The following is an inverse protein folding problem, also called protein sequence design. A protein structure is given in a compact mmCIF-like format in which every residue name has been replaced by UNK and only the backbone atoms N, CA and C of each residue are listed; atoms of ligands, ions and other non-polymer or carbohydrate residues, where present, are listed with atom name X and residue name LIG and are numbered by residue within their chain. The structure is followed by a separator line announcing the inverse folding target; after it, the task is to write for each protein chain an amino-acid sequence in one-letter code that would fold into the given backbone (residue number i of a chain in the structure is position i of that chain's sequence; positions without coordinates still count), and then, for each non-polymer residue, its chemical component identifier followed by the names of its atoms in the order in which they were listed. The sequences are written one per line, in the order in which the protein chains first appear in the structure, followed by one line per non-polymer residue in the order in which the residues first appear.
data_IF_765745721457
#
_entry.id   IF_765745721457
#
_cell.length_a   1.000
_cell.length_b   1.000
_cell.length_c   1.000
_cell.angle_alpha   90.00
_cell.angle_beta   90.00
_cell.angle_gamma   90.00
#
_symmetry.space_group_name_H-M   'P 1'
#
loop_
_entity.id
_entity.type
_entity.pdbx_description
1 polymer ?
#
# COMPACT_ATOMS: atom_id res chain seq x y z
N UNK A 1 33.86 -19.39 33.37
CA UNK A 1 33.55 -19.28 31.80
C UNK A 1 32.02 -18.52 32.29
N UNK A 2 30.85 -19.51 32.80
CA UNK A 2 28.96 -18.35 32.58
C UNK A 2 29.40 -17.55 33.56
N UNK A 3 30.00 -17.37 34.47
CA UNK A 3 29.60 -15.88 35.04
C UNK A 3 30.10 -14.63 34.56
N UNK A 4 31.21 -14.53 34.35
CA UNK A 4 31.78 -13.92 33.79
C UNK A 4 31.33 -13.38 32.61
N UNK A 5 30.83 -14.23 31.77
CA UNK A 5 29.98 -13.83 30.52
C UNK A 5 28.72 -13.36 30.73
N UNK A 6 27.85 -13.76 31.61
CA UNK A 6 26.60 -13.13 32.37
C UNK A 6 26.99 -11.79 32.84
N UNK A 7 28.17 -11.84 33.58
CA UNK A 7 27.93 -10.11 34.27
C UNK A 7 28.83 -9.23 33.12
N UNK A 8 28.90 -9.53 31.83
CA UNK A 8 28.97 -9.25 30.21
C UNK A 8 27.81 -8.78 29.77
N UNK A 9 26.88 -9.20 29.83
CA UNK A 9 26.00 -9.37 29.49
C UNK A 9 24.68 -8.96 29.44
N UNK A 10 24.67 -8.47 31.08
CA UNK A 10 24.04 -8.38 32.38
C UNK A 10 23.49 -6.67 31.52
N UNK A 11 24.31 -5.34 31.83
CA UNK A 11 24.26 -4.69 31.23
C UNK A 11 23.03 -3.80 30.35
N UNK A 12 23.59 -5.07 29.20
CA UNK A 12 22.45 -4.85 27.82
C UNK A 12 21.09 -5.66 28.23
N UNK A 13 20.85 -6.79 28.64
CA UNK A 13 19.84 -7.41 28.85
C UNK A 13 18.95 -6.50 30.26
N UNK A 14 19.47 -5.74 31.22
CA UNK A 14 18.85 -4.87 31.96
C UNK A 14 18.43 -3.55 30.93
N UNK A 15 19.33 -3.29 30.01
CA UNK A 15 18.68 -2.14 29.43
C UNK A 15 17.34 -2.17 28.25
N UNK A 16 17.89 -3.64 28.04
CA UNK A 16 16.68 -4.30 27.15
C UNK A 16 15.75 -4.54 27.66
N UNK A 17 15.93 -5.22 28.93
CA UNK A 17 14.19 -5.47 29.98
C UNK A 17 13.76 -3.73 30.38
N UNK A 18 14.29 -2.91 30.80
CA UNK A 18 13.51 -1.79 30.93
C UNK A 18 12.99 -0.72 29.35
N UNK A 19 13.71 -0.99 28.68
CA UNK A 19 13.11 -0.57 27.02
C UNK A 19 11.68 -1.31 27.21
N UNK A 20 11.94 -2.59 27.33
CA UNK A 20 10.52 -3.64 27.04
C UNK A 20 8.97 -3.02 28.20
N UNK A 21 9.77 -2.96 29.27
CA UNK A 21 8.90 -2.68 30.76
C UNK A 21 8.10 -1.40 30.29
N UNK A 22 8.68 -0.35 29.69
CA UNK A 22 8.25 1.33 29.39
C UNK A 22 7.45 0.86 28.63
N UNK A 23 7.85 0.21 27.05
CA UNK A 23 6.50 -0.21 26.39
C UNK A 23 5.61 -0.65 26.78
N UNK A 24 5.14 -1.44 27.36
CA UNK A 24 4.63 -2.62 28.31
C UNK A 24 3.86 -1.38 28.76
N UNK A 25 4.32 -0.74 29.43
CA UNK A 25 3.40 0.32 30.69
C UNK A 25 2.56 1.65 29.05
N UNK A 26 3.12 1.53 28.67
CA UNK A 26 2.89 2.77 28.19
C UNK A 26 1.85 1.80 26.41
N UNK A 27 1.75 0.44 26.62
CA UNK A 27 0.64 -0.21 26.28
C UNK A 27 -0.03 -0.39 27.07
N UNK A 28 0.05 -1.18 28.24
CA UNK A 28 -1.16 -1.10 29.11
C UNK A 28 -1.96 0.06 29.24
N UNK A 29 -1.22 1.06 29.77
CA UNK A 29 -1.75 2.61 29.61
C UNK A 29 -2.97 3.21 28.68
N UNK A 30 -2.59 2.61 27.24
CA UNK A 30 -3.06 2.67 26.05
C UNK A 30 -4.29 2.38 25.87
N UNK A 31 -4.46 0.43 26.05
CA UNK A 31 -5.60 -0.69 26.42
C UNK A 31 -6.35 -0.46 27.79
N UNK A 32 -6.22 0.02 28.44
CA UNK A 32 -6.62 0.09 29.58
C UNK A 32 -7.66 1.56 30.08
N UNK A 33 -6.75 3.03 29.26
CA UNK A 33 -7.55 4.10 29.70
C UNK A 33 -8.68 3.87 28.91
N UNK A 34 -9.55 2.74 28.00
CA UNK A 34 -11.03 3.00 27.95
C UNK A 34 -11.12 3.60 27.07
N UNK A 35 -10.36 4.86 26.05
CA UNK A 35 -10.32 5.63 25.51
C UNK A 35 -9.86 4.75 24.00
N UNK A 36 -10.96 4.30 23.58
CA UNK A 36 -11.06 4.02 22.14
C UNK A 36 -10.60 4.57 21.27
N UNK A 37 -9.27 5.68 20.81
CA UNK A 37 -9.40 6.39 19.60
C UNK A 37 -9.59 6.17 18.21
N UNK A 38 -11.20 6.31 18.12
CA UNK A 38 -11.25 5.81 16.45
C UNK A 38 -10.17 6.75 15.81
N UNK A 39 -9.14 5.67 14.80
CA UNK A 39 -8.37 6.73 13.48
C UNK A 39 -9.57 7.27 12.52
N UNK A 40 -10.10 7.91 12.62
CA UNK A 40 -10.96 8.46 11.95
C UNK A 40 -9.70 9.61 11.39
N UNK A 41 -9.00 9.21 10.54
CA UNK A 41 -8.31 10.24 9.45
C UNK A 41 -9.89 10.88 8.35
N UNK A 42 -9.69 12.44 8.45
CA UNK A 42 -10.54 12.61 7.77
C UNK A 42 -9.65 13.30 6.01
N UNK A 43 -10.00 12.55 5.41
CA UNK A 43 -9.59 12.62 3.48
C UNK A 43 -10.81 14.15 3.27
N UNK A 44 -10.05 14.81 1.92
CA UNK A 44 -10.30 16.22 1.06
C UNK A 44 -9.80 15.98 0.20
N UNK A 45 -10.35 16.60 -0.70
CA UNK A 45 -10.32 16.42 -1.92
C UNK A 45 -8.93 17.44 -1.98
N UNK A 46 -7.97 16.47 -2.89
CA UNK A 46 -6.56 16.90 -3.01
C UNK A 46 -5.52 16.03 -2.60
N UNK A 47 -6.12 14.69 -1.28
CA UNK A 47 -5.11 14.40 -0.33
C UNK A 47 -4.87 13.28 -1.00
N UNK A 48 -3.28 12.94 -1.09
CA UNK A 48 -2.99 11.78 -1.27
C UNK A 48 -2.77 10.37 -0.08
N UNK A 49 -3.42 9.64 -1.05
CA UNK A 49 -3.71 8.15 -0.32
C UNK A 49 -3.04 7.10 -0.72
N UNK A 50 -3.01 5.93 0.05
CA UNK A 50 -2.58 4.78 -0.02
C UNK A 50 -3.46 3.79 -0.12
N UNK A 51 -4.26 3.33 -0.59
CA UNK A 51 -5.47 1.67 -0.25
C UNK A 51 -4.37 0.91 0.20
N UNK A 52 -4.91 0.08 1.41
CA UNK A 52 -4.89 -0.79 2.12
C UNK A 52 -5.41 -2.01 1.74
N UNK A 53 -5.10 -2.66 0.28
CA UNK A 53 -5.43 -3.99 -0.28
C UNK A 53 -5.19 -5.03 0.82
N UNK A 54 -6.05 -5.11 1.85
CA UNK A 54 -6.03 -6.80 2.29
C UNK A 54 -6.83 -7.39 1.64
N UNK A 55 -5.61 -8.18 0.55
CA UNK A 55 -6.52 -9.61 0.20
C UNK A 55 -6.99 -10.49 0.88
N UNK A 56 -8.10 -10.96 1.35
CA UNK A 56 -8.65 -11.52 2.56
C UNK A 56 -8.05 -12.95 2.24
N UNK A 57 -8.15 -13.32 1.13
CA UNK A 57 -7.90 -14.51 0.24
C UNK A 57 -6.46 -15.12 0.61
N UNK A 58 -5.37 -14.26 0.78
CA UNK A 58 -3.91 -14.77 1.03
C UNK A 58 -3.08 -14.08 1.42
N UNK A 59 -2.92 -14.47 2.50
CA UNK A 59 -2.25 -13.63 4.15
C UNK A 59 -0.67 -13.89 3.59
N UNK A 60 -0.41 -14.54 2.48
CA UNK A 60 1.24 -14.18 2.07
C UNK A 60 1.76 -13.33 0.99
N UNK A 61 0.33 -12.74 0.60
CA UNK A 61 0.75 -11.96 -0.66
C UNK A 61 0.82 -10.64 0.37
N UNK A 62 1.63 -9.78 0.52
CA UNK A 62 1.81 -8.41 0.65
C UNK A 62 0.66 -7.72 -0.08
N UNK A 63 0.08 -6.86 0.38
CA UNK A 63 -1.19 -5.84 0.21
C UNK A 63 -0.19 -5.27 -0.86
N UNK A 64 -0.41 -5.53 -2.22
CA UNK A 64 0.16 -4.39 -3.48
C UNK A 64 0.17 -3.17 -2.87
N UNK A 65 1.26 -2.70 -2.55
CA UNK A 65 1.25 -1.30 -2.01
C UNK A 65 2.17 -0.61 -3.73
N UNK A 66 1.15 0.05 -4.52
CA UNK A 66 2.22 0.94 -4.67
C UNK A 66 1.89 1.97 -5.73
N UNK A 67 0.43 2.37 -5.57
CA UNK A 67 -0.03 3.62 -6.79
C UNK A 67 -0.91 4.42 -5.26
N UNK A 68 0.30 5.60 -5.61
CA UNK A 68 0.18 6.83 -4.70
C UNK A 68 -1.39 7.26 -5.55
N UNK A 69 -2.40 7.21 -4.60
CA UNK A 69 -3.70 7.64 -5.44
C UNK A 69 -4.38 9.41 -5.00
N UNK A 70 -4.68 10.02 -5.80
CA UNK A 70 -5.27 11.23 -5.43
C UNK A 70 -6.39 11.18 -5.32
N UNK A 71 -7.37 12.05 -4.23
CA UNK A 71 -8.46 12.08 -4.00
C UNK A 71 -9.38 12.55 -4.49
N UNK A 72 -10.34 12.71 -5.60
CA UNK A 72 -11.11 13.95 -6.25
C UNK A 72 -12.37 13.96 -5.69
N UNK A 73 -12.89 13.31 -4.69
CA UNK A 73 -14.21 13.34 -3.89
C UNK A 73 -14.54 12.61 -3.15
N UNK A 74 -15.19 12.91 -1.92
CA UNK A 74 -15.68 11.87 -1.19
C UNK A 74 -16.63 12.12 -0.93
N UNK A 75 -17.60 11.05 -0.97
CA UNK A 75 -19.17 10.92 -0.72
C UNK A 75 -19.64 10.75 0.67
N UNK A 76 -20.62 11.60 1.35
CA UNK A 76 -20.95 11.73 2.48
C UNK A 76 -21.19 10.13 3.23
N UNK A 77 -21.31 8.82 1.79
CA UNK A 77 -21.77 7.74 2.44
C UNK A 77 -20.51 7.10 2.68
N UNK A 78 -19.12 7.74 2.65
CA UNK A 78 -17.49 6.90 3.35
C UNK A 78 -16.92 6.41 2.26
N UNK A 79 -17.41 7.13 0.92
CA UNK A 79 -16.62 6.58 -0.66
C UNK A 79 -16.15 7.27 -1.03
N UNK A 80 -14.93 7.08 -1.43
CA UNK A 80 -13.93 8.57 -2.14
C UNK A 80 -13.63 7.97 -3.49
N UNK A 81 -13.72 8.82 -4.27
CA UNK A 81 -13.43 8.51 -5.60
C UNK A 81 -11.80 9.28 -5.96
N UNK A 82 -10.52 7.90 -6.55
CA UNK A 82 -9.59 8.08 -6.35
C UNK A 82 -9.39 8.04 -7.71
N UNK A 83 -8.16 9.07 -8.09
CA UNK A 83 -7.53 9.04 -9.29
C UNK A 83 -6.23 8.76 -9.16
N UNK A 84 -5.35 7.50 -10.41
CA UNK A 84 -4.28 7.27 -10.24
C UNK A 84 -3.66 8.74 -11.14
N UNK A 85 -2.16 8.57 -11.14
CA UNK A 85 -1.17 9.37 -11.81
C UNK A 85 -1.30 8.46 -13.37
N UNK A 86 -1.62 7.27 -13.79
CA UNK A 86 -2.05 7.15 -15.30
C UNK A 86 -3.65 7.67 -15.34
N UNK A 87 -4.11 8.50 -14.57
CA UNK A 87 -5.65 9.09 -15.02
C UNK A 87 -7.06 8.12 -14.70
N UNK A 88 -6.71 6.81 -14.58
CA UNK A 88 -7.71 5.87 -14.28
C UNK A 88 -8.21 6.38 -12.85
N UNK A 89 -9.70 6.52 -12.53
CA UNK A 89 -10.12 6.08 -11.41
C UNK A 89 -11.12 4.92 -10.68
N UNK A 90 -10.76 5.04 -9.84
CA UNK A 90 -11.26 3.95 -8.67
C UNK A 90 -12.03 5.02 -7.13
N UNK A 91 -12.81 3.68 -7.37
CA UNK A 91 -14.23 4.16 -5.74
C UNK A 91 -13.50 2.95 -4.83
N UNK A 92 -13.21 3.47 -3.82
CA UNK A 92 -12.88 2.65 -3.03
C UNK A 92 -13.43 3.47 -0.62
N UNK A 93 -13.23 2.37 -0.17
CA UNK A 93 -14.07 3.10 1.10
C UNK A 93 -13.29 3.81 1.77
N UNK A 94 -13.31 4.91 2.72
CA UNK A 94 -12.46 6.01 4.02
C UNK A 94 -11.85 5.05 4.44
N UNK A 95 -12.18 3.35 4.66
CA UNK A 95 -11.96 2.87 6.07
C UNK A 95 -10.53 2.33 5.47
N UNK A 96 -10.46 1.99 3.89
CA UNK A 96 -8.97 1.47 3.55
C UNK A 96 -8.02 2.05 3.04
N UNK A 97 -8.57 3.57 3.42
CA UNK A 97 -7.46 4.76 3.26
C UNK A 97 -6.75 4.57 4.03
N UNK A 98 -5.33 5.15 3.42
CA UNK A 98 -4.09 5.62 4.31
C UNK A 98 -3.71 7.16 3.92
N UNK A 99 -3.24 7.65 4.57
CA UNK A 99 -2.68 9.06 3.90
C UNK A 99 -1.41 8.77 3.49
N UNK A 100 -0.95 9.41 2.70
CA UNK A 100 0.48 9.41 1.82
C UNK A 100 1.17 10.38 2.57
N UNK A 101 2.51 10.03 3.03
CA UNK A 101 3.39 10.79 3.82
C UNK A 101 4.49 11.88 3.01
N UNK A 102 3.96 11.55 1.05
CA UNK A 102 5.17 11.54 0.89
C UNK A 102 5.27 13.50 0.33
N UNK A 103 6.37 13.81 0.68
CA UNK A 103 6.17 15.91 0.01
C UNK A 103 5.91 15.31 -0.93
N UNK A 104 5.51 16.47 -1.93
CA UNK A 104 6.21 17.12 -3.56
C UNK A 104 5.32 16.15 -4.72
N UNK A 105 4.20 15.32 -4.41
CA UNK A 105 3.54 14.88 -5.34
C UNK A 105 3.82 15.44 -6.73
N UNK A 106 3.79 15.16 -7.92
CA UNK A 106 3.50 16.04 -9.00
C UNK A 106 2.13 15.64 -9.33
N UNK A 107 0.97 16.63 -9.82
CA UNK A 107 -0.06 16.36 -10.01
C UNK A 107 -0.30 16.47 -11.64
N UNK A 108 0.78 15.60 -12.39
CA UNK A 108 0.19 15.65 -13.66
C UNK A 108 0.08 13.81 -13.90
N UNK A 109 -1.09 14.04 -14.73
CA UNK A 109 -1.94 13.06 -15.36
C UNK A 109 -1.23 12.46 -16.29
N UNK A 110 -0.17 11.75 -16.67
CA UNK A 110 -0.14 10.75 -17.83
C UNK A 110 -0.74 9.48 -18.11
N UNK A 111 -1.12 9.76 -19.45
CA UNK A 111 -2.37 8.46 -19.91
C UNK A 111 -1.31 7.73 -20.18
N UNK A 112 0.04 7.82 -20.78
CA UNK A 112 0.76 6.61 -21.04
C UNK A 112 0.99 5.37 -20.22
N UNK A 113 0.89 6.04 -18.98
CA UNK A 113 1.35 5.11 -18.02
C UNK A 113 0.19 3.65 -17.55
N UNK A 114 -1.12 4.46 -18.17
CA UNK A 114 -2.07 3.46 -17.96
C UNK A 114 -1.48 1.81 -18.22
N UNK A 115 -2.01 0.66 -17.67
CA UNK A 115 -1.63 -0.70 -17.80
C UNK A 115 -3.24 -0.67 -18.49
N UNK A 116 -3.30 -1.14 -19.65
CA UNK A 116 -4.60 -1.78 -20.28
C UNK A 116 -5.16 -2.74 -19.58
N UNK A 117 -6.47 -3.42 -19.16
CA UNK A 117 -6.74 -4.72 -18.81
C UNK A 117 -6.48 -6.31 -19.43
N UNK A 118 -6.77 -6.60 -18.99
CA UNK A 118 -5.92 -7.81 -19.55
C UNK A 118 -7.02 -8.63 -20.42
N UNK A 119 -7.98 -8.21 -20.36
CA UNK A 119 -9.07 -8.48 -21.23
C UNK A 119 -9.42 -7.97 -22.36
N UNK A 120 -8.82 -6.67 -23.11
CA UNK A 120 -8.46 -6.14 -23.95
C UNK A 120 -7.37 -6.94 -24.90
N UNK A 121 -7.77 -6.86 -26.57
CA UNK A 121 -7.00 -7.40 -27.45
C UNK A 121 -5.68 -6.99 -27.85
N UNK A 122 -4.85 -7.71 -27.58
CA UNK A 122 -3.20 -6.67 -28.17
C UNK A 122 -3.68 -6.71 -29.65
N UNK A 123 -4.08 -5.30 -30.27
CA UNK A 123 -3.59 -5.36 -31.53
C UNK A 123 -2.32 -5.37 -32.13
N UNK A 124 -2.12 -6.70 -32.77
CA UNK A 124 -0.88 -7.06 -33.37
C UNK A 124 -0.29 -5.82 -34.76
N UNK A 125 0.50 -5.44 -33.60
CA UNK A 125 1.37 -4.58 -34.69
C UNK A 125 2.62 -4.63 -35.73
N UNK A 126 1.78 -4.26 -36.85
CA UNK A 126 2.87 -4.88 -38.40
C UNK A 126 4.23 -5.22 -37.70
N UNK A 127 5.14 -6.08 -38.39
CA UNK A 127 6.65 -6.57 -38.24
C UNK A 127 7.13 -5.15 -39.18
N UNK A 128 7.55 -4.06 -38.56
CA UNK A 128 8.47 -2.84 -39.10
C UNK A 128 9.82 -3.10 -38.65
N UNK A 129 10.89 -4.16 -38.99
CA UNK A 129 12.38 -3.52 -38.68
C UNK A 129 12.57 -3.63 -37.40
N UNK A 130 12.96 -4.80 -36.89
CA UNK A 130 13.83 -5.48 -35.65
C UNK A 130 14.96 -4.04 -34.86
N UNK A 131 14.44 -4.49 -33.73
CA UNK A 131 15.28 -4.56 -32.37
C UNK A 131 14.57 -5.14 -31.19
N UNK A 132 15.19 -6.53 -31.28
CA UNK A 132 14.92 -7.30 -30.10
C UNK A 132 15.99 -7.01 -28.72
N UNK A 133 15.14 -6.10 -27.89
CA UNK A 133 14.96 -5.85 -26.48
C UNK A 133 14.21 -5.91 -25.55
N UNK A 134 14.16 -6.78 -24.35
CA UNK A 134 13.26 -7.43 -23.96
C UNK A 134 12.35 -6.21 -23.38
N UNK A 135 11.14 -6.90 -23.63
CA UNK A 135 9.69 -6.68 -22.43
C UNK A 135 8.83 -7.59 -23.15
N UNK A 136 8.48 -8.83 -22.63
CA UNK A 136 7.30 -9.66 -22.90
C UNK A 136 6.34 -9.70 -21.69
N UNK A 137 5.44 -8.56 -22.30
CA UNK A 137 4.07 -8.70 -21.90
C UNK A 137 3.47 -10.23 -21.95
N UNK A 138 3.33 -10.78 -20.62
CA UNK A 138 3.08 -12.04 -20.78
C UNK A 138 1.67 -12.40 -21.36
N UNK A 139 1.37 -12.02 -22.45
CA UNK A 139 0.06 -12.20 -23.27
C UNK A 139 -0.49 -14.08 -22.77
N UNK A 140 -0.97 -14.17 -22.05
CA UNK A 140 -1.85 -15.03 -21.46
C UNK A 140 -2.96 -15.68 -22.95
N UNK A 141 -2.51 -15.59 -24.13
CA UNK A 141 -3.38 -16.63 -25.43
C UNK A 141 -4.11 -17.99 -24.47
N UNK A 142 -5.69 -17.32 -24.27
CA UNK A 142 -6.40 -18.35 -23.81
C UNK A 142 -6.80 -18.70 -25.49
N UNK A 143 -5.82 -20.70 -25.45
CA UNK A 143 -6.77 -21.15 -26.83
C UNK A 143 -8.64 -21.12 -26.91
N UNK A 144 -9.14 -20.89 -27.58
CA UNK A 144 -10.45 -21.22 -27.71
C UNK A 144 -10.34 -22.74 -27.40
N UNK A 145 -11.51 -23.38 -26.30
CA UNK A 145 -11.39 -24.61 -26.54
C UNK A 145 -12.93 -25.44 -27.61
N UNK A 146 -12.73 -26.37 -27.95
CA UNK A 146 -13.44 -27.23 -29.13
C UNK A 146 -14.57 -26.64 -28.86
#
# INVERSE_FOLDING_TARGET
MRAKEVQRLMPAAAGNLLIAQQRDKHRYARVRSGGYKPAFTRFEAGDYVYITECNRTNTLQVPTRENVLRVISVTPAGVATLKGRCGTERKENVANLKPCHLPDLDPIVDVRLAVPSVDLACEPTSPSTSIWHLARPRCSRTRPRP
#
